data_IF_369268045403
#
_entry.id   IF_369268045403
#
_cell.length_a   1.000
_cell.length_b   1.000
_cell.length_c   1.000
_cell.angle_alpha   90.00
_cell.angle_beta   90.00
_cell.angle_gamma   90.00
#
_symmetry.space_group_name_H-M   'P 1'
#
loop_
_entity.id
_entity.type
_entity.pdbx_description
1 polymer ?
#
# COMPACT_ATOMS: atom_id res chain seq x y z
N UNK A 1 -7.95 9.04 6.41
CA UNK A 1 -6.61 8.98 5.83
C UNK A 1 -5.50 10.39 7.04
N UNK A 2 -5.14 9.72 7.70
CA UNK A 2 -4.41 10.60 8.88
C UNK A 2 -3.11 10.92 9.01
N UNK A 3 -2.41 11.04 7.96
CA UNK A 3 -0.82 10.97 7.97
C UNK A 3 -0.26 12.28 7.60
N UNK A 4 -1.47 13.52 7.15
CA UNK A 4 -0.75 14.75 7.22
C UNK A 4 -2.14 15.64 7.00
N UNK A 5 -2.15 16.76 7.29
CA UNK A 5 -3.30 17.34 6.92
C UNK A 5 -2.99 18.78 5.90
N UNK A 6 -1.78 18.92 5.80
CA UNK A 6 -1.53 19.55 4.69
C UNK A 6 -0.68 18.60 3.32
N UNK A 7 -0.58 19.00 2.38
CA UNK A 7 0.36 18.72 0.71
C UNK A 7 0.62 19.43 0.59
N UNK A 8 1.92 19.68 -0.30
CA UNK A 8 2.33 20.74 -1.59
C UNK A 8 2.50 19.80 -2.76
N UNK A 9 1.56 20.64 -3.79
CA UNK A 9 1.98 20.29 -4.70
C UNK A 9 1.92 21.39 -5.70
N UNK A 10 3.20 21.47 -6.55
CA UNK A 10 4.00 22.51 -7.17
C UNK A 10 3.97 23.75 -6.16
N UNK A 11 3.63 24.82 -6.60
CA UNK A 11 3.68 25.92 -5.53
C UNK A 11 2.07 25.89 -4.49
N UNK A 12 1.49 25.56 -4.71
CA UNK A 12 0.28 25.31 -3.77
C UNK A 12 -0.03 24.39 -2.89
N UNK A 13 -0.92 24.72 -1.87
CA UNK A 13 -1.05 24.30 -0.47
C UNK A 13 -2.47 23.42 -0.70
N UNK A 14 -2.73 22.01 -0.26
CA UNK A 14 -4.06 21.56 -0.28
C UNK A 14 -4.32 20.93 1.17
N UNK A 15 -4.98 21.49 1.86
CA UNK A 15 -5.33 20.78 2.97
C UNK A 15 -6.69 19.14 2.71
N UNK A 16 -5.94 18.57 3.40
CA UNK A 16 -7.02 17.75 4.13
C UNK A 16 -7.73 18.02 4.98
N UNK A 17 -9.33 17.89 4.88
CA UNK A 17 -9.92 17.65 5.77
C UNK A 17 -10.04 16.44 6.72
N UNK A 18 -10.57 16.61 7.76
CA UNK A 18 -10.87 15.54 9.21
C UNK A 18 -11.57 14.83 9.08
N UNK A 19 -12.76 15.26 8.00
CA UNK A 19 -13.46 13.99 7.74
C UNK A 19 -13.26 12.95 7.24
N UNK A 20 -13.81 11.61 7.56
CA UNK A 20 -13.81 10.24 6.83
C UNK A 20 -14.45 10.35 5.22
N UNK A 21 -14.10 11.14 4.49
CA UNK A 21 -14.64 10.81 3.12
C UNK A 21 -13.79 9.76 1.83
N UNK A 22 -12.45 9.66 2.32
CA UNK A 22 -12.20 8.55 1.87
C UNK A 22 -11.14 7.72 2.73
N UNK A 23 -10.47 6.85 2.34
CA UNK A 23 -9.47 5.34 2.93
C UNK A 23 -8.60 5.31 1.73
N UNK A 24 -7.53 4.47 2.14
CA UNK A 24 -6.28 4.24 1.85
C UNK A 24 -6.63 3.21 0.60
N UNK A 25 -7.44 2.75 0.45
CA UNK A 25 -8.28 1.65 -0.43
C UNK A 25 -8.46 2.84 -1.94
N UNK A 26 -8.72 3.90 -1.50
CA UNK A 26 -9.32 4.72 -2.77
C UNK A 26 -8.13 5.39 -2.99
N UNK A 27 -7.24 5.67 -2.76
CA UNK A 27 -5.66 5.92 -3.23
C UNK A 27 -4.87 4.63 -3.70
N UNK A 28 -4.92 3.39 -3.52
CA UNK A 28 -4.16 2.43 -3.95
C UNK A 28 -5.27 1.98 -5.03
N UNK A 29 -6.89 2.00 -4.99
CA UNK A 29 -7.23 1.95 -6.49
C UNK A 29 -7.59 2.76 -7.67
N UNK A 30 -7.14 3.90 -7.31
CA UNK A 30 -7.01 4.58 -8.51
C UNK A 30 -5.32 4.20 -9.25
N UNK A 31 -4.29 4.20 -8.35
CA UNK A 31 -3.21 4.31 -8.93
C UNK A 31 -2.94 2.48 -9.18
N UNK A 32 -3.78 1.54 -9.26
CA UNK A 32 -3.40 0.32 -9.63
C UNK A 32 -2.25 -0.51 -8.82
N UNK A 33 -2.92 -0.20 -7.49
CA UNK A 33 -1.96 -0.88 -6.19
C UNK A 33 -2.99 -1.72 -5.56
N UNK A 34 -3.99 -1.81 -5.71
CA UNK A 34 -4.57 -2.97 -5.25
C UNK A 34 -5.52 -3.78 -6.08
N UNK A 35 -5.87 -5.11 -5.65
CA UNK A 35 -6.33 -6.12 -6.54
C UNK A 35 -7.68 -6.33 -5.80
N UNK A 36 -8.79 -6.62 -7.09
CA UNK A 36 -10.19 -6.87 -6.27
C UNK A 36 -10.14 -7.76 -5.72
N UNK A 37 -9.73 -8.30 -5.92
CA UNK A 37 -10.02 -10.08 -4.77
C UNK A 37 -9.44 -9.72 -3.23
N UNK A 38 -8.27 -8.86 -3.11
CA UNK A 38 -8.17 -8.54 -1.68
C UNK A 38 -8.54 -6.81 -1.28
N UNK A 39 -9.50 -6.47 -2.28
CA UNK A 39 -10.13 -5.26 -1.81
C UNK A 39 -11.31 -5.46 -1.08
N UNK A 40 -11.32 -5.78 -0.20
CA UNK A 40 -12.14 -6.25 0.66
C UNK A 40 -12.96 -5.12 1.93
N UNK A 41 -12.39 -4.31 2.46
CA UNK A 41 -12.97 -2.88 3.21
C UNK A 41 -13.89 -2.16 2.51
N UNK A 42 -14.86 -2.37 3.66
CA UNK A 42 -16.21 -1.06 3.28
C UNK A 42 -15.44 0.38 3.09
N UNK A 43 -16.36 0.99 2.29
CA UNK A 43 -16.03 2.38 1.51
C UNK A 43 -16.84 4.01 2.53
N UNK A 44 -15.67 4.48 2.60
CA UNK A 44 -16.27 5.56 3.33
C UNK A 44 -17.89 5.88 3.46
N UNK A 45 -17.92 6.27 2.03
CA UNK A 45 -19.64 6.28 2.15
C UNK A 45 -19.97 5.30 1.50
N UNK A 46 -20.19 3.62 2.23
CA UNK A 46 -20.59 2.69 1.78
C UNK A 46 -20.95 2.44 0.22
N UNK A 47 -20.02 3.57 -0.40
CA UNK A 47 -20.39 3.25 -2.25
C UNK A 47 -19.99 2.29 -3.24
N UNK A 48 -19.66 2.23 -4.34
CA UNK A 48 -19.14 1.21 -5.07
C UNK A 48 -17.32 1.07 -4.70
N UNK A 49 -16.75 0.04 -5.24
CA UNK A 49 -15.30 -0.10 -5.65
C UNK A 49 -14.83 0.29 -6.35
N UNK A 50 -15.57 1.61 -7.20
CA UNK A 50 -15.15 1.94 -8.35
C UNK A 50 -13.57 2.55 -8.32
N UNK A 51 -12.78 3.46 -9.68
CA UNK A 51 -11.94 4.25 -9.93
C UNK A 51 -12.41 5.60 -9.31
N UNK A 52 -13.66 5.91 -10.64
CA UNK A 52 -14.57 7.31 -10.65
C UNK A 52 -14.92 7.55 -9.05
N UNK A 53 -15.69 6.74 -8.36
CA UNK A 53 -16.19 6.44 -7.10
C UNK A 53 -14.74 6.88 -6.12
N UNK A 54 -13.92 6.62 -6.01
CA UNK A 54 -12.59 6.32 -5.65
C UNK A 54 -12.41 8.15 -5.41
N UNK A 55 -12.29 8.60 -7.05
CA UNK A 55 -11.37 9.83 -7.16
C UNK A 55 -12.92 11.07 -6.69
N UNK A 56 -13.78 10.84 -6.33
CA UNK A 56 -15.21 11.44 -5.89
C UNK A 56 -14.73 11.39 -4.58
N UNK A 57 -14.27 10.71 -3.43
CA UNK A 57 -14.33 10.42 -2.17
C UNK A 57 -12.82 10.97 -1.77
N UNK A 58 -12.06 10.56 -2.81
CA UNK A 58 -10.75 12.08 -2.41
C UNK A 58 -10.61 12.94 -2.66
N UNK A 59 -11.58 13.76 -3.57
CA UNK A 59 -11.63 15.24 -4.27
C UNK A 59 -12.63 15.46 -2.64
N UNK A 60 -13.39 14.70 -1.99
CA UNK A 60 -14.32 15.63 -0.83
C UNK A 60 -13.51 15.57 -0.04
N UNK A 61 -12.27 14.60 0.38
CA UNK A 61 -11.27 14.77 1.29
C UNK A 61 -10.35 15.94 1.32
N UNK A 62 -10.31 16.67 -0.17
CA UNK A 62 -9.48 17.91 -0.29
C UNK A 62 -10.27 19.67 -0.67
N UNK A 63 -11.83 19.19 -0.23
CA UNK A 63 -12.93 20.12 -0.63
C UNK A 63 -12.52 20.45 -2.28
N UNK A 64 -12.31 19.51 -3.00
CA UNK A 64 -12.63 19.90 -4.45
C UNK A 64 -13.72 19.33 -5.23
N UNK A 65 -14.48 20.04 -5.56
CA UNK A 65 -15.37 19.91 -6.38
C UNK A 65 -14.91 18.93 -7.97
N UNK A 66 -15.21 17.44 -7.39
CA UNK A 66 -14.55 16.88 -8.71
C UNK A 66 -15.41 16.66 -10.14
N UNK A 67 -14.31 16.98 -11.40
CA UNK A 67 -14.93 17.35 -12.35
C UNK A 67 -14.01 16.73 -13.51
N UNK A 68 -13.69 15.70 -14.46
CA UNK A 68 -12.63 15.10 -15.74
C UNK A 68 -11.48 16.04 -15.38
N UNK A 69 -11.68 17.11 -15.72
CA UNK A 69 -10.22 17.86 -16.12
C UNK A 69 -9.63 17.87 -14.77
N UNK A 70 -9.98 17.53 -13.15
CA UNK A 70 -9.51 17.45 -12.26
C UNK A 70 -8.37 16.28 -12.04
N UNK A 71 -9.05 15.33 -12.83
CA UNK A 71 -8.39 13.55 -12.38
C UNK A 71 -7.13 13.97 -12.21
N UNK A 72 -6.00 14.14 -13.28
CA UNK A 72 -4.51 14.45 -12.82
C UNK A 72 -3.83 15.06 -11.90
N UNK A 73 -5.14 15.87 -10.93
CA UNK A 73 -4.99 16.80 -9.83
C UNK A 73 -4.77 15.80 -8.91
N UNK A 74 -6.01 15.26 -8.72
CA UNK A 74 -6.65 13.70 -7.75
C UNK A 74 -5.34 12.83 -7.50
N UNK A 75 -4.83 12.31 -9.05
CA UNK A 75 -4.02 11.53 -8.88
C UNK A 75 -2.47 12.64 -8.45
N UNK A 76 -2.38 13.21 -8.58
CA UNK A 76 -0.65 13.78 -8.43
C UNK A 76 -0.71 13.88 -6.82
N UNK A 77 -2.13 14.01 -6.11
CA UNK A 77 -1.94 14.45 -4.86
C UNK A 77 -2.56 13.16 -3.84
N UNK A 78 -2.63 11.96 -4.15
CA UNK A 78 -2.77 10.66 -3.93
C UNK A 78 -1.30 10.47 -4.18
N UNK A 79 -0.41 10.01 -5.54
CA UNK A 79 0.69 9.67 -5.00
C UNK A 79 1.72 10.49 -4.55
N UNK A 80 0.98 11.68 -3.82
CA UNK A 80 2.22 12.42 -2.77
C UNK A 80 1.89 11.82 -1.58
N UNK A 81 0.58 11.38 -1.15
CA UNK A 81 0.46 10.61 -0.25
C UNK A 81 0.53 9.25 0.29
N UNK A 82 0.64 8.45 -0.99
CA UNK A 82 1.24 7.21 -0.71
C UNK A 82 2.98 7.04 -0.67
N UNK A 83 3.73 8.06 -1.41
CA UNK A 83 4.81 8.61 -1.11
C UNK A 83 5.59 8.57 0.64
N UNK A 84 4.32 9.80 1.10
CA UNK A 84 4.54 10.15 2.33
C UNK A 84 4.35 9.20 3.44
N UNK A 85 3.14 7.68 2.97
CA UNK A 85 2.83 6.64 3.59
C UNK A 85 4.39 5.59 3.58
N UNK A 86 4.63 5.56 2.35
CA UNK A 86 5.88 4.53 1.68
C UNK A 86 7.84 5.05 2.80
N UNK A 87 7.43 6.51 3.10
CA UNK A 87 9.14 7.29 3.41
C UNK A 87 8.73 7.17 5.02
N UNK A 88 7.37 7.29 5.79
CA UNK A 88 7.04 6.77 7.17
C UNK A 88 7.93 5.68 7.41
N UNK A 89 6.94 4.61 6.16
CA UNK A 89 7.59 3.08 6.63
C UNK A 89 9.50 2.53 6.62
N UNK A 90 9.76 3.09 5.57
CA UNK A 90 10.95 2.97 5.42
C UNK A 90 11.90 3.87 5.96
N UNK A 91 11.84 5.01 6.85
CA UNK A 91 11.95 5.88 7.98
C UNK A 91 12.34 4.97 9.07
N UNK A 92 11.12 4.09 9.73
CA UNK A 92 10.89 2.78 10.56
C UNK A 92 11.56 1.70 10.30
N UNK A 93 12.03 1.15 9.17
CA UNK A 93 12.72 0.10 9.00
C UNK A 93 14.48 0.63 9.23
N UNK A 94 14.47 1.63 8.66
CA UNK A 94 16.27 2.38 9.16
C UNK A 94 15.90 2.61 10.70
N UNK A 95 15.63 2.81 11.08
CA UNK A 95 15.35 3.18 12.28
C UNK A 95 15.57 1.66 13.08
N UNK A 96 14.44 0.50 12.61
CA UNK A 96 14.94 -0.93 13.25
C UNK A 96 16.09 -1.48 13.02
N UNK A 97 16.59 -1.31 12.39
CA UNK A 97 17.86 -1.94 11.92
C UNK A 97 19.08 -1.13 12.53
N UNK A 98 18.83 -0.04 12.51
CA UNK A 98 20.01 0.70 13.46
C UNK A 98 19.89 0.31 15.19
N UNK A 99 18.52 0.09 15.34
CA UNK A 99 18.34 0.32 16.44
C UNK A 99 18.99 -1.58 17.31
N UNK A 100 18.44 -2.47 16.45
CA UNK A 100 19.03 -4.03 17.09
C UNK A 100 20.30 -4.55 16.32
N UNK A 101 20.88 -3.04 15.78
CA UNK A 101 22.44 -3.71 15.23
C UNK A 101 22.76 -4.38 13.92
N UNK A 102 21.21 -4.73 13.37
CA UNK A 102 21.45 -5.64 11.95
C UNK A 102 22.23 -4.91 11.01
N UNK A 103 23.46 -5.45 10.40
CA UNK A 103 23.77 -5.63 9.23
C UNK A 103 22.69 -4.72 8.09
N UNK A 104 23.44 -3.23 7.39
CA UNK A 104 23.01 -2.77 6.00
C UNK A 104 21.81 -3.94 5.14
N UNK A 105 23.19 -4.85 4.58
CA UNK A 105 22.79 -5.92 4.01
C UNK A 105 21.59 -7.08 4.72
N UNK A 106 21.20 -6.92 5.53
CA UNK A 106 19.70 -7.69 6.24
C UNK A 106 18.47 -7.98 5.00
N UNK A 107 18.46 -9.34 4.70
CA UNK A 107 17.34 -9.47 3.91
C UNK A 107 16.13 -8.79 4.36
N UNK A 108 15.17 -7.92 3.60
CA UNK A 108 14.34 -7.38 3.89
C UNK A 108 13.03 -8.16 3.32
N UNK A 109 11.71 -8.25 3.84
CA UNK A 109 10.71 -9.16 2.96
C UNK A 109 9.96 -8.56 3.86
N UNK A 110 8.89 -8.13 2.22
CA UNK A 110 7.75 -8.05 2.34
C UNK A 110 6.50 -8.61 1.32
N UNK A 111 5.73 -8.50 2.67
CA UNK A 111 4.04 -9.75 2.78
C UNK A 111 2.74 -8.93 2.97
N UNK A 112 2.25 -9.35 2.72
CA UNK A 112 0.17 -8.81 2.92
C UNK A 112 0.03 -7.94 1.30
N UNK A 113 -1.13 -7.50 1.31
CA UNK A 113 -1.18 -6.32 0.73
C UNK A 113 -0.93 -5.45 0.27
N UNK A 114 0.08 -5.06 0.70
CA UNK A 114 0.85 -3.99 0.63
C UNK A 114 1.81 -4.18 0.33
N UNK A 115 2.35 -5.23 -0.21
CA UNK A 115 3.95 -5.74 -0.56
C UNK A 115 4.23 -5.12 -2.00
N UNK A 116 3.03 -4.87 -2.77
CA UNK A 116 3.50 -4.45 -4.20
C UNK A 116 4.21 -3.67 -4.07
N UNK A 117 3.42 -2.26 -3.14
CA UNK A 117 3.83 -0.90 -3.14
C UNK A 117 5.23 -0.82 -2.82
N UNK A 118 5.19 -1.39 -1.72
CA UNK A 118 6.47 -1.61 -0.99
C UNK A 118 8.26 -1.92 -1.81
N UNK A 119 7.70 -2.82 -2.47
CA UNK A 119 8.44 -3.63 -3.24
C UNK A 119 8.96 -2.35 -4.88
N UNK A 120 7.86 -1.81 -5.30
CA UNK A 120 8.18 -0.94 -6.28
C UNK A 120 9.10 0.27 -5.56
N UNK A 121 8.25 1.18 -4.62
CA UNK A 121 9.34 1.82 -4.06
C UNK A 121 10.40 2.20 -3.30
N UNK A 122 10.37 0.74 -2.19
CA UNK A 122 11.73 0.76 -1.51
C UNK A 122 12.94 -0.31 -2.56
N UNK A 123 13.78 0.41 -3.30
CA UNK A 123 14.32 -0.13 -3.94
C UNK A 123 16.09 -0.24 -3.13
N UNK A 124 16.10 -1.06 -2.80
CA UNK A 124 17.21 -1.44 -1.91
C UNK A 124 17.32 -2.80 -1.78
N UNK A 125 18.70 -3.20 -2.41
CA UNK A 125 19.46 -4.55 -2.74
C UNK A 125 19.52 -5.53 -1.11
N UNK A 126 18.80 -5.20 -0.43
CA UNK A 126 18.52 -6.04 0.72
C UNK A 126 16.90 -6.88 0.79
N UNK A 127 16.30 -5.91 -0.13
CA UNK A 127 14.80 -6.25 -0.54
C UNK A 127 14.75 -7.96 -1.41
N UNK A 128 13.86 -8.50 -1.05
CA UNK A 128 14.33 -10.58 -1.26
C UNK A 128 12.43 -10.53 -1.38
N UNK A 129 12.26 -10.68 -2.60
CA UNK A 129 10.88 -10.92 -3.09
C UNK A 129 10.38 -12.18 -2.96
N UNK A 130 9.21 -12.23 -1.72
CA UNK A 130 8.82 -13.71 -0.83
C UNK A 130 8.35 -14.28 -1.94
N UNK A 131 8.10 -14.20 -3.38
CA UNK A 131 7.49 -14.86 -4.08
C UNK A 131 8.64 -15.95 -5.17
N UNK A 132 9.78 -15.83 -4.59
CA UNK A 132 10.71 -16.27 -4.64
C UNK A 132 11.09 -17.70 -3.98
N UNK A 133 10.80 -17.20 -2.92
CA UNK A 133 10.34 -18.36 -1.15
C UNK A 133 9.28 -19.21 -1.48
N UNK A 134 8.46 -19.08 -2.47
CA UNK A 134 7.18 -20.00 -2.42
C UNK A 134 6.94 -20.68 -3.28
N UNK A 135 7.30 -22.12 -2.81
CA UNK A 135 7.01 -22.83 -4.33
C UNK A 135 5.67 -23.26 -4.33
N UNK A 136 4.91 -23.01 -5.43
CA UNK A 136 3.38 -23.54 -6.05
C UNK A 136 3.72 -23.63 -7.27
N UNK A 137 2.56 -25.00 -7.64
CA UNK A 137 2.13 -24.85 -8.52
C UNK A 137 1.69 -24.27 -9.83
N UNK A 138 1.45 -22.86 -9.20
CA UNK A 138 0.92 -22.13 -10.36
C UNK A 138 0.33 -20.88 -9.14
N UNK A 139 0.95 -19.52 -10.56
CA UNK A 139 1.10 -18.13 -10.13
C UNK A 139 -0.10 -17.50 -9.51
N UNK A 140 -1.19 -18.17 -9.29
CA UNK A 140 -2.47 -17.90 -8.65
C UNK A 140 -2.69 -18.06 -7.17
N UNK A 141 -2.09 -19.61 -7.02
CA UNK A 141 -1.49 -19.99 -5.51
C UNK A 141 -0.46 -19.36 -5.45
N UNK A 142 0.37 -18.91 -5.66
CA UNK A 142 1.61 -17.97 -5.11
C UNK A 142 1.39 -16.84 -4.90
N UNK A 143 0.50 -16.37 -5.79
CA UNK A 143 -0.46 -14.88 -5.37
C UNK A 143 -0.66 -14.96 -3.79
N UNK A 144 -2.06 -16.17 -3.37
CA UNK A 144 -2.69 -16.03 -2.17
C UNK A 144 -1.71 -16.52 -1.35
N UNK A 145 -0.88 -17.44 -1.76
CA UNK A 145 -0.02 -17.78 -0.48
C UNK A 145 1.06 -16.64 -0.24
N UNK A 146 1.40 -15.27 -1.00
CA UNK A 146 2.08 -14.36 -0.45
C UNK A 146 0.91 -13.08 0.39
N UNK A 147 -0.21 -13.53 0.18
CA UNK A 147 -1.39 -12.41 0.40
C UNK A 147 -1.41 -13.08 2.03
N UNK A 148 -1.73 -14.42 2.07
CA UNK A 148 -1.85 -15.23 3.36
C UNK A 148 -0.83 -16.04 3.86
N UNK A 149 0.38 -14.88 3.87
CA UNK A 149 1.79 -15.32 4.57
C UNK A 149 1.37 -16.53 6.11
N UNK A 150 1.14 -16.05 6.85
CA UNK A 150 1.08 -16.58 7.95
C UNK A 150 0.17 -17.96 8.00
N UNK A 151 -0.63 -18.58 7.44
CA UNK A 151 -1.33 -19.57 7.49
C UNK A 151 -0.38 -20.63 6.41
N UNK A 152 0.50 -19.68 5.14
CA UNK A 152 1.56 -20.59 4.62
C UNK A 152 2.65 -20.83 5.22
N UNK A 153 3.36 -19.96 6.21
CA UNK A 153 4.41 -20.02 7.20
C UNK A 153 4.05 -21.44 7.83
N UNK A 154 2.87 -21.24 8.89
CA UNK A 154 2.17 -22.35 9.62
C UNK A 154 2.21 -23.71 8.67
N UNK A 155 1.77 -23.88 7.54
CA UNK A 155 1.60 -24.87 6.92
C UNK A 155 3.40 -25.26 6.46
N UNK A 156 3.45 -24.85 6.25
CA UNK A 156 5.52 -24.96 5.80
C UNK A 156 6.01 -25.40 6.96
N UNK A 157 6.16 -24.98 8.25
CA UNK A 157 6.44 -25.50 9.80
C UNK A 157 6.14 -26.68 9.36
N UNK A 158 4.79 -27.05 9.37
CA UNK A 158 4.12 -28.49 10.17
C UNK A 158 4.83 -29.52 8.87
N UNK A 159 4.97 -29.00 7.79
CA UNK A 159 5.44 -29.84 6.80
C UNK A 159 6.53 -30.49 6.98
N UNK A 160 7.83 -29.42 7.53
CA UNK A 160 8.74 -29.71 7.67
C UNK A 160 9.46 -30.63 9.33
N UNK A 161 8.41 -30.39 10.26
CA UNK A 161 8.33 -30.91 11.16
C UNK A 161 7.89 -32.63 11.32
N UNK A 162 7.26 -32.89 10.25
CA UNK A 162 7.16 -34.81 9.74
C UNK A 162 7.85 -35.23 9.02
N UNK A 163 9.18 -34.50 8.58
CA UNK A 163 10.62 -35.22 8.52
C UNK A 163 11.35 -35.28 9.26
#
# INVERSE_FOLDING_TARGET
MVCNTKLKLKKKKYHIVPELFSNTSDIYRINNFLEKEFDIDDEADNGTKGITESLLRISRSFCIDFEKNKKNLIYSLSQILINKQVEQINSNINYLIKKNKLKSNTPLIFTGIGRKILEKKITDKSVLKIDKLIHANNVKLKNFASQHMPAFCVAQLMANLKK
#
